data_IF_289521499785
#
_entry.id   IF_289521499785
#
_cell.length_a   1.000
_cell.length_b   1.000
_cell.length_c   1.000
_cell.angle_alpha   90.00
_cell.angle_beta   90.00
_cell.angle_gamma   90.00
#
_symmetry.space_group_name_H-M   'P 1'
#
loop_
_entity.id
_entity.type
_entity.pdbx_description
1 polymer ?
#
# COMPACT_ATOMS: atom_id res chain seq x y z
N UNK A 1 7.00 -20.51 -14.60
CA UNK A 1 5.33 -20.87 -14.39
C UNK A 1 4.76 -19.69 -15.16
N UNK A 2 3.12 -19.95 -15.54
CA UNK A 2 2.37 -18.89 -15.80
C UNK A 2 2.40 -18.17 -14.74
N UNK A 3 2.10 -16.89 -15.34
CA UNK A 3 1.74 -15.99 -13.95
C UNK A 3 0.50 -15.93 -12.94
N UNK A 4 -0.24 -16.63 -14.15
CA UNK A 4 -1.61 -16.94 -13.24
C UNK A 4 -1.55 -18.19 -12.20
N UNK A 5 -0.56 -19.23 -12.49
CA UNK A 5 -0.04 -20.16 -11.86
C UNK A 5 0.84 -19.42 -10.57
N UNK A 6 1.40 -18.63 -10.87
CA UNK A 6 2.05 -18.04 -9.14
C UNK A 6 1.51 -17.51 -8.61
N UNK A 7 0.50 -16.62 -9.09
CA UNK A 7 -0.91 -15.92 -7.93
C UNK A 7 -1.90 -16.70 -7.40
N UNK A 8 -1.33 -18.48 -8.19
CA UNK A 8 -2.66 -19.15 -7.54
C UNK A 8 -1.69 -19.98 -6.52
N UNK A 9 -0.83 -20.10 -6.35
CA UNK A 9 0.29 -20.73 -5.22
C UNK A 9 0.54 -19.85 -4.26
N UNK A 10 1.39 -18.78 -4.86
CA UNK A 10 1.67 -18.17 -3.84
C UNK A 10 0.99 -16.77 -2.96
N UNK A 11 -0.72 -17.03 -3.67
CA UNK A 11 -1.31 -15.48 -3.23
C UNK A 11 -2.59 -15.48 -3.07
N UNK A 12 -3.37 -16.80 -4.04
CA UNK A 12 -4.45 -17.69 -3.25
C UNK A 12 -4.35 -18.28 -2.52
N UNK A 13 -3.79 -19.40 -2.41
CA UNK A 13 -3.70 -20.24 -1.82
C UNK A 13 -2.90 -19.48 -0.42
N UNK A 14 -2.30 -18.84 0.25
CA UNK A 14 -1.87 -17.65 1.53
C UNK A 14 -3.15 -17.35 1.67
N UNK A 15 -4.25 -16.78 0.94
CA UNK A 15 -5.22 -16.02 1.18
C UNK A 15 -6.63 -16.87 1.70
N UNK A 16 -6.82 -17.94 0.97
CA UNK A 16 -7.59 -18.79 1.28
C UNK A 16 -7.20 -19.12 3.21
N UNK A 17 -6.10 -19.67 2.57
CA UNK A 17 -5.44 -20.34 4.55
C UNK A 17 -5.89 -19.11 5.78
N UNK A 18 -5.34 -17.72 5.53
CA UNK A 18 -5.32 -17.00 6.55
C UNK A 18 -7.39 -16.77 6.34
N UNK A 19 -7.75 -16.71 5.37
CA UNK A 19 -9.60 -16.27 5.68
C UNK A 19 -10.06 -18.02 6.30
N UNK A 20 -9.70 -19.12 6.21
CA UNK A 20 -9.98 -20.16 7.05
C UNK A 20 -9.49 -20.27 8.50
N UNK A 21 -8.62 -19.50 8.91
CA UNK A 21 -7.68 -18.81 9.82
C UNK A 21 -8.90 -17.49 10.77
N UNK A 22 -9.17 -16.51 10.02
CA UNK A 22 -9.59 -15.78 10.39
C UNK A 22 -11.54 -16.38 10.80
N UNK A 23 -12.34 -17.56 9.98
CA UNK A 23 -13.24 -18.05 10.63
C UNK A 23 -13.22 -18.24 11.62
N UNK A 24 -11.67 -19.46 11.43
CA UNK A 24 -12.28 -20.18 12.93
C UNK A 24 -11.86 -19.54 13.97
N UNK A 25 -11.07 -18.32 14.27
CA UNK A 25 -10.96 -17.29 15.41
C UNK A 25 -12.48 -16.57 15.67
N UNK A 26 -13.20 -16.07 14.65
CA UNK A 26 -14.69 -15.93 14.97
C UNK A 26 -15.29 -16.57 15.84
N UNK A 27 -15.66 -17.97 15.41
CA UNK A 27 -16.50 -19.03 15.74
C UNK A 27 -15.27 -19.16 16.83
N UNK A 28 -14.37 -18.93 17.47
CA UNK A 28 -13.72 -18.89 19.04
C UNK A 28 -14.20 -17.60 19.74
N UNK A 29 -14.70 -16.76 19.36
CA UNK A 29 -14.74 -15.23 19.67
C UNK A 29 -13.46 -14.24 19.95
N UNK A 30 -12.49 -14.65 19.07
CA UNK A 30 -11.26 -13.64 18.88
C UNK A 30 -11.79 -13.25 17.85
N UNK A 31 -11.98 -11.87 17.70
CA UNK A 31 -12.30 -10.70 16.81
C UNK A 31 -11.41 -9.30 16.53
N UNK A 32 -11.98 -8.50 15.83
CA UNK A 32 -10.78 -7.56 15.40
C UNK A 32 -11.02 -6.52 16.84
N UNK A 33 -10.52 -5.79 17.50
CA UNK A 33 -11.05 -5.01 18.98
C UNK A 33 -11.82 -4.16 18.77
N UNK A 34 -12.23 -3.45 19.18
CA UNK A 34 -13.33 -2.67 19.40
C UNK A 34 -12.94 -1.35 19.01
N UNK A 35 -11.96 -0.65 19.43
CA UNK A 35 -11.03 0.26 18.76
C UNK A 35 -10.53 0.80 17.49
N UNK A 36 -10.39 -0.86 16.44
CA UNK A 36 -10.16 -0.52 15.22
C UNK A 36 -11.65 -1.16 14.57
N UNK A 37 -12.86 -1.24 14.98
CA UNK A 37 -14.04 -1.22 14.63
C UNK A 37 -14.89 -0.94 13.97
N UNK A 38 -14.34 0.67 13.39
CA UNK A 38 -14.91 1.59 12.85
C UNK A 38 -16.38 1.32 11.57
N UNK A 39 -15.71 0.41 11.18
CA UNK A 39 -16.58 -0.23 9.72
C UNK A 39 -15.82 -1.81 10.22
N UNK A 40 -17.16 -2.60 9.37
CA UNK A 40 -17.41 -3.80 8.54
C UNK A 40 -15.64 -3.87 7.89
N UNK A 41 -15.07 -5.02 8.25
CA UNK A 41 -13.64 -5.31 7.80
C UNK A 41 -13.99 -5.48 6.27
N UNK A 42 -14.71 -6.02 5.38
CA UNK A 42 -14.70 -6.53 3.84
C UNK A 42 -15.04 -5.24 2.84
N UNK A 43 -15.52 -4.65 3.71
CA UNK A 43 -16.11 -3.05 3.21
C UNK A 43 -14.83 -2.37 3.28
N UNK A 44 -13.67 -2.47 4.33
CA UNK A 44 -12.58 -1.58 4.65
C UNK A 44 -11.50 -2.31 3.06
N UNK A 45 -11.62 -3.62 3.06
CA UNK A 45 -10.77 -4.55 2.23
C UNK A 45 -11.07 -3.87 0.91
N UNK A 46 -12.74 -4.10 0.28
CA UNK A 46 -12.94 -3.90 -0.85
C UNK A 46 -12.58 -2.15 -1.19
N UNK A 47 -12.69 -1.56 -0.45
CA UNK A 47 -12.49 0.14 -0.62
C UNK A 47 -10.88 0.68 -1.60
N UNK A 48 -10.34 -0.33 -0.54
CA UNK A 48 -8.37 -0.35 -0.80
C UNK A 48 -8.21 -1.55 -2.13
N UNK A 49 -8.49 -2.41 -2.54
CA UNK A 49 -8.80 -2.95 -3.74
C UNK A 49 -9.44 -1.81 -4.60
N UNK A 50 -10.12 -1.26 -4.28
CA UNK A 50 -10.76 -0.35 -5.17
C UNK A 50 -9.65 1.00 -5.87
N UNK A 51 -8.96 1.36 -4.78
CA UNK A 51 -8.03 2.39 -4.69
C UNK A 51 -6.72 2.04 -5.56
N UNK A 52 -6.42 0.76 -4.73
CA UNK A 52 -5.44 0.23 -5.25
C UNK A 52 -5.36 -0.24 -6.82
N UNK A 53 -6.58 -0.27 -7.68
CA UNK A 53 -6.53 -0.83 -8.95
C UNK A 53 -6.72 0.58 -9.82
N UNK A 54 -6.84 1.42 -9.30
CA UNK A 54 -7.84 2.90 -9.82
C UNK A 54 -6.12 3.42 -9.67
N UNK A 55 -5.61 3.59 -8.74
CA UNK A 55 -4.40 4.13 -8.49
C UNK A 55 -2.97 3.48 -8.98
N UNK A 56 -2.65 2.63 -9.11
CA UNK A 56 -1.37 2.04 -9.22
C UNK A 56 -1.52 1.33 -11.00
N UNK A 57 -2.97 1.41 -11.39
CA UNK A 57 -3.31 1.07 -13.08
C UNK A 57 -2.42 2.43 -13.89
N UNK A 58 -2.47 3.49 -13.76
CA UNK A 58 -2.05 4.51 -14.57
C UNK A 58 -0.52 4.61 -14.62
N UNK A 59 0.04 3.85 -13.33
CA UNK A 59 1.50 3.98 -13.27
C UNK A 59 2.20 2.62 -13.70
N UNK A 60 1.61 1.59 -13.68
CA UNK A 60 1.93 0.37 -13.80
C UNK A 60 2.10 0.81 -15.58
N UNK A 61 1.05 0.98 -15.76
CA UNK A 61 0.70 1.33 -17.67
C UNK A 61 2.27 1.70 -17.92
N UNK A 62 2.53 2.73 -17.38
CA UNK A 62 3.68 3.80 -17.98
C UNK A 62 4.82 3.01 -17.27
N UNK A 63 5.21 2.56 -16.55
CA UNK A 63 6.31 1.25 -16.25
C UNK A 63 6.68 0.45 -17.90
N UNK A 64 5.57 -0.15 -18.26
CA UNK A 64 5.24 -1.46 -18.80
C UNK A 64 5.54 -0.70 -20.48
N UNK A 65 4.82 0.62 -20.38
CA UNK A 65 4.71 1.20 -21.60
C UNK A 65 6.43 1.53 -21.84
N UNK A 66 7.21 2.21 -20.70
CA UNK A 66 8.58 2.47 -20.86
C UNK A 66 9.66 1.93 -20.44
N UNK A 67 9.20 0.52 -20.83
CA UNK A 67 10.22 -0.81 -20.86
C UNK A 67 10.80 -0.36 -19.61
N UNK A 68 10.32 0.25 -18.17
CA UNK A 68 11.38 -0.31 -17.00
C UNK A 68 11.58 -2.03 -16.73
N UNK A 69 9.82 -2.75 -17.07
CA UNK A 69 9.82 -4.14 -16.82
C UNK A 69 9.09 -4.59 -18.15
N UNK A 70 8.98 -5.91 -18.20
CA UNK A 70 8.24 -6.43 -19.28
C UNK A 70 7.63 -7.64 -19.16
N UNK A 71 7.07 -8.76 -19.33
CA UNK A 71 6.80 -10.01 -19.52
C UNK A 71 6.78 -10.59 -20.00
N UNK A 72 6.91 -12.25 -20.22
CA UNK A 72 7.29 -12.91 -21.23
C UNK A 72 6.00 -13.55 -22.05
N UNK A 73 6.18 -13.26 -23.12
CA UNK A 73 4.23 -13.23 -23.53
C UNK A 73 4.12 -14.68 -23.37
N UNK A 74 5.01 -15.69 -23.35
CA UNK A 74 4.21 -16.93 -23.47
C UNK A 74 3.71 -17.79 -21.88
N UNK A 75 4.33 -16.83 -21.07
CA UNK A 75 3.38 -17.18 -19.50
C UNK A 75 2.50 -15.99 -18.99
N UNK A 76 2.30 -15.18 -19.83
CA UNK A 76 0.76 -14.57 -19.62
C UNK A 76 -0.16 -15.20 -20.39
N UNK A 77 -1.86 -14.71 -20.27
CA UNK A 77 -2.81 -14.88 -21.26
C UNK A 77 -2.68 -14.26 -22.57
N UNK A 78 -1.97 -12.68 -22.48
CA UNK A 78 -2.09 -12.02 -23.85
C UNK A 78 -3.15 -11.09 -23.55
N UNK A 79 -4.13 -11.44 -22.52
CA UNK A 79 -5.17 -10.09 -22.32
C UNK A 79 -4.67 -9.27 -21.85
N UNK A 80 -4.94 -8.06 -22.56
CA UNK A 80 -3.92 -6.50 -22.10
C UNK A 80 -5.11 -5.54 -21.71
N UNK A 81 -4.87 -5.13 -20.88
CA UNK A 81 -5.78 -3.72 -20.27
C UNK A 81 -4.74 -2.62 -20.36
N UNK A 82 -4.91 -1.87 -21.60
CA UNK A 82 -3.78 -0.39 -22.15
C UNK A 82 -2.20 -1.84 -22.41
N UNK A 83 -1.06 -1.60 -21.94
CA UNK A 83 -0.03 -2.29 -21.95
C UNK A 83 0.49 -3.41 -21.22
N UNK A 84 -0.99 -3.32 -19.88
CA UNK A 84 -0.06 -4.69 -19.04
C UNK A 84 -1.17 -6.07 -18.99
N UNK A 85 -0.83 -6.66 -18.38
CA UNK A 85 -1.52 -8.13 -18.74
C UNK A 85 -2.66 -8.34 -17.35
N UNK A 86 -3.82 -8.72 -17.89
CA UNK A 86 -4.78 -8.84 -16.98
C UNK A 86 -4.33 -9.73 -15.53
N UNK A 87 -3.51 -10.58 -15.44
CA UNK A 87 -2.71 -11.16 -14.37
C UNK A 87 -2.04 -10.23 -13.47
N UNK A 88 -1.87 -8.90 -13.97
CA UNK A 88 -0.94 -7.84 -12.67
C UNK A 88 -2.06 -7.13 -12.47
N UNK A 89 -3.56 -7.03 -12.89
CA UNK A 89 -4.20 -6.46 -12.15
C UNK A 89 -4.85 -7.59 -11.51
N UNK A 90 -4.93 -8.55 -11.34
CA UNK A 90 -5.07 -10.18 -10.49
C UNK A 90 -4.05 -9.65 -9.23
N UNK A 91 -2.93 -9.23 -9.17
CA UNK A 91 -2.18 -8.94 -8.70
C UNK A 91 -2.34 -8.58 -7.62
N UNK A 92 -2.95 -7.31 -8.48
CA UNK A 92 -3.07 -5.60 -7.33
C UNK A 92 -4.23 -6.03 -6.07
N UNK A 93 -5.32 -6.46 -7.05
CA UNK A 93 -6.18 -7.14 -5.69
C UNK A 93 -5.83 -8.16 -4.69
N UNK A 94 -5.45 -9.24 -5.54
CA UNK A 94 -5.35 -10.55 -4.60
C UNK A 94 -4.03 -9.70 -3.41
N UNK A 95 -2.91 -8.64 -3.76
CA UNK A 95 -2.08 -8.24 -2.72
C UNK A 95 -2.50 -7.65 -1.70
N UNK A 96 -3.66 -6.74 -2.21
CA UNK A 96 -4.07 -6.01 -1.09
C UNK A 96 -5.24 -6.23 -0.56
N UNK A 97 -5.59 -7.82 -0.67
CA UNK A 97 -6.44 -8.90 0.09
C UNK A 97 -5.43 -9.50 0.87
N UNK A 98 -4.34 -10.17 0.29
CA UNK A 98 -3.35 -10.75 1.28
C UNK A 98 -3.19 -9.49 2.32
N UNK A 99 -2.32 -8.95 2.21
CA UNK A 99 -1.53 -7.72 3.16
C UNK A 99 -2.64 -7.58 3.69
N UNK A 100 -3.79 -7.60 3.27
CA UNK A 100 -5.15 -6.79 4.56
C UNK A 100 -5.71 -7.84 5.34
N UNK A 101 -5.99 -9.07 4.81
CA UNK A 101 -6.12 -10.29 5.41
C UNK A 101 -5.37 -10.38 6.56
N UNK A 102 -3.78 -10.39 6.37
CA UNK A 102 -2.63 -10.78 7.33
C UNK A 102 -3.10 -9.76 7.97
N UNK A 103 -3.00 -8.52 8.10
CA UNK A 103 -3.25 -7.41 8.84
C UNK A 103 -4.33 -7.36 9.99
N UNK A 104 -5.27 -8.23 9.60
CA UNK A 104 -6.95 -8.37 9.93
C UNK A 104 -6.28 -9.65 11.34
N UNK A 105 -5.34 -10.32 11.04
CA UNK A 105 -4.78 -11.42 11.48
C UNK A 105 -4.61 -11.11 12.80
N UNK A 106 -3.48 -10.15 12.46
CA UNK A 106 -2.26 -9.58 13.58
C UNK A 106 -2.76 -8.71 14.32
N UNK A 107 -3.47 -8.10 13.89
CA UNK A 107 -4.64 -7.30 14.87
C UNK A 107 -5.53 -8.15 15.98
N UNK A 108 -6.03 -9.22 15.21
CA UNK A 108 -7.10 -9.71 16.60
C UNK A 108 -6.40 -10.62 17.11
N UNK A 109 -4.80 -10.77 17.14
CA UNK A 109 -4.03 -11.74 17.91
C UNK A 109 -2.99 -10.59 18.79
N UNK A 110 -2.84 -10.03 18.59
CA UNK A 110 -1.70 -8.26 19.42
C UNK A 110 -2.39 -7.00 18.85
N UNK A 111 -3.38 -7.25 19.74
CA UNK A 111 -3.92 -5.45 19.83
C UNK A 111 -3.81 -4.57 20.29
N UNK A 112 -2.64 -4.78 21.28
CA UNK A 112 -1.65 -4.03 21.41
C UNK A 112 -1.63 -2.19 21.16
N UNK A 113 -2.13 -1.37 21.83
CA UNK A 113 -1.99 -0.22 22.10
C UNK A 113 -0.73 0.13 22.48
N UNK A 114 0.76 0.92 21.67
CA UNK A 114 1.73 1.48 22.32
C UNK A 114 1.09 2.74 22.69
N UNK A 115 2.35 3.62 23.68
CA UNK A 115 2.09 4.86 23.93
C UNK A 115 1.91 6.17 23.00
N UNK A 116 0.88 7.06 23.24
CA UNK A 116 0.78 8.30 22.01
C UNK A 116 1.80 9.01 22.06
N UNK A 117 2.46 9.43 20.72
CA UNK A 117 3.20 10.33 20.91
C UNK A 117 3.12 11.79 21.69
N UNK A 118 3.95 12.09 22.62
CA UNK A 118 3.92 13.30 23.54
C UNK A 118 3.67 14.53 22.39
N UNK A 119 3.80 15.03 21.33
CA UNK A 119 3.39 15.96 20.52
C UNK A 119 2.37 15.97 19.56
N UNK A 120 1.74 15.33 19.75
CA UNK A 120 0.64 14.49 18.01
C UNK A 120 0.88 15.01 16.79
N UNK A 121 0.28 16.26 16.96
CA UNK A 121 0.14 17.22 15.80
C UNK A 121 1.63 17.24 15.09
N UNK A 122 2.58 17.96 15.59
CA UNK A 122 4.21 18.22 15.26
C UNK A 122 4.92 16.86 14.58
N UNK A 123 4.10 15.67 15.36
CA UNK A 123 4.46 14.50 15.12
C UNK A 123 4.37 13.93 13.55
N UNK A 124 3.55 14.30 13.24
CA UNK A 124 2.22 14.04 12.22
C UNK A 124 3.43 15.09 10.76
N UNK A 125 3.45 16.39 11.15
CA UNK A 125 3.68 17.16 10.45
C UNK A 125 5.25 17.21 10.40
N UNK A 126 6.03 16.43 10.81
CA UNK A 126 7.44 16.50 10.67
C UNK A 126 7.55 15.15 9.96
N UNK A 127 7.33 13.75 10.60
CA UNK A 127 6.50 12.47 9.80
C UNK A 127 6.09 12.98 8.08
N UNK A 128 5.67 14.05 8.07
CA UNK A 128 5.11 14.26 6.19
C UNK A 128 6.14 15.00 5.55
N UNK A 129 6.90 15.74 6.58
CA UNK A 129 7.76 16.91 5.84
C UNK A 129 8.97 15.74 5.22
N UNK A 130 9.48 15.35 5.97
CA UNK A 130 10.55 14.84 5.92
C UNK A 130 10.28 13.67 4.78
N UNK A 131 9.02 12.78 4.73
CA UNK A 131 8.18 11.57 3.43
C UNK A 131 8.83 12.98 2.51
N UNK A 132 8.21 14.66 2.11
CA UNK A 132 8.13 15.01 1.47
C UNK A 132 9.35 15.59 0.55
N UNK A 133 10.10 15.84 1.81
CA UNK A 133 11.94 15.72 1.61
C UNK A 133 12.41 14.33 0.59
N UNK A 134 11.84 13.60 1.15
CA UNK A 134 12.64 12.04 0.49
C UNK A 134 11.31 11.95 -0.94
N UNK A 135 10.72 12.45 -1.15
CA UNK A 135 9.72 12.48 -2.09
C UNK A 135 10.15 13.52 -3.13
N UNK A 136 11.05 14.72 -2.97
CA UNK A 136 11.53 15.90 -3.97
C UNK A 136 12.77 15.19 -4.34
N UNK A 137 13.75 14.02 -3.57
CA UNK A 137 14.81 13.41 -4.12
C UNK A 137 14.58 12.86 -5.37
N UNK A 138 13.38 11.51 -5.02
CA UNK A 138 12.77 10.86 -6.35
C UNK A 138 12.27 11.97 -7.51
N UNK A 139 11.57 13.04 -7.04
CA UNK A 139 11.09 13.64 -8.24
C UNK A 139 12.28 14.32 -8.95
N UNK A 140 13.13 14.79 -8.28
CA UNK A 140 15.06 15.60 -8.92
C UNK A 140 15.13 14.39 -9.71
N UNK A 141 15.09 12.99 -9.17
CA UNK A 141 15.84 11.83 -10.26
C UNK A 141 15.24 12.17 -11.88
N UNK A 142 14.03 11.85 -11.84
CA UNK A 142 13.35 11.90 -12.40
C UNK A 142 13.42 13.35 -13.57
N UNK A 143 13.31 14.39 -13.18
CA UNK A 143 13.67 15.60 -13.90
C UNK A 143 14.96 15.79 -14.08
N UNK A 144 16.11 15.42 -14.00
CA UNK A 144 17.73 15.07 -14.09
C UNK A 144 17.97 13.67 -15.00
N UNK A 145 16.85 13.62 -15.31
CA UNK A 145 16.55 11.78 -16.21
C UNK A 145 17.75 10.94 -15.93
N UNK A 146 18.38 10.33 -14.65
CA UNK A 146 19.49 9.65 -14.08
C UNK A 146 18.84 8.31 -14.63
N UNK A 147 19.05 7.45 -15.86
CA UNK A 147 18.33 6.48 -16.41
C UNK A 147 18.42 4.84 -14.84
N UNK A 148 19.41 4.96 -14.59
CA UNK A 148 19.44 3.69 -13.53
C UNK A 148 18.55 3.92 -12.38
N UNK A 149 18.78 5.55 -12.06
CA UNK A 149 17.32 6.03 -10.60
C UNK A 149 16.11 5.22 -11.40
N UNK A 150 16.04 5.28 -12.44
CA UNK A 150 14.38 6.12 -12.99
C UNK A 150 13.54 4.82 -12.15
N UNK A 151 13.05 3.48 -12.27
CA UNK A 151 12.64 2.34 -11.30
C UNK A 151 12.23 3.11 -9.92
N UNK A 152 13.23 3.02 -9.33
CA UNK A 152 13.47 3.20 -7.67
C UNK A 152 12.72 4.95 -7.76
N UNK A 153 13.19 5.79 -8.92
CA UNK A 153 12.33 7.09 -8.34
C UNK A 153 10.88 7.14 -9.10
N UNK A 154 10.61 6.43 -9.88
CA UNK A 154 9.28 6.44 -10.22
C UNK A 154 7.92 5.25 -9.18
N UNK A 155 8.71 4.46 -8.13
CA UNK A 155 8.37 3.92 -7.48
C UNK A 155 8.14 4.92 -6.14
N UNK A 156 9.11 5.97 -5.57
CA UNK A 156 9.22 6.36 -4.65
C UNK A 156 8.12 7.55 -4.88
N UNK A 157 8.33 8.30 -6.92
CA UNK A 157 7.52 9.52 -6.80
C UNK A 157 5.63 9.14 -6.62
N UNK A 158 5.17 8.13 -6.89
CA UNK A 158 3.90 7.69 -6.68
C UNK A 158 3.76 7.27 -5.82
N UNK A 159 4.64 6.02 -4.71
CA UNK A 159 3.97 6.14 -3.60
C UNK A 159 3.83 7.01 -2.31
N UNK A 160 4.69 8.02 -2.03
CA UNK A 160 5.29 8.53 -1.28
C UNK A 160 3.97 10.41 -0.67
N UNK A 161 3.10 10.26 -1.92
CA UNK A 161 1.91 11.44 -2.11
C UNK A 161 0.82 10.74 -1.11
N UNK A 162 -0.08 9.61 -1.48
CA UNK A 162 -0.50 8.86 -0.25
C UNK A 162 -0.17 8.50 1.06
N UNK A 163 1.25 8.11 0.90
CA UNK A 163 1.63 8.22 2.52
C UNK A 163 1.63 9.40 3.09
N UNK A 164 2.10 10.23 2.42
CA UNK A 164 2.81 11.46 2.81
C UNK A 164 0.53 11.75 3.44
N UNK A 165 -0.19 11.69 2.85
CA UNK A 165 -1.71 12.41 3.46
C UNK A 165 -2.41 11.11 4.05
N UNK A 166 -1.51 9.65 4.34
CA UNK A 166 -2.11 9.40 5.97
C UNK A 166 -0.96 9.58 6.60
N UNK A 167 -0.11 10.05 6.73
CA UNK A 167 0.94 10.70 7.70
C UNK A 167 0.57 11.72 8.21
N UNK A 168 -0.27 13.11 7.36
CA UNK A 168 -0.77 14.19 7.85
C UNK A 168 -1.55 13.90 8.33
N UNK A 169 -2.39 13.15 7.73
CA UNK A 169 -4.11 12.36 8.84
C UNK A 169 -3.54 11.84 10.03
N UNK A 170 -2.94 11.14 10.21
CA UNK A 170 -3.04 10.02 11.15
C UNK A 170 -1.27 9.18 11.67
N UNK A 171 -0.39 9.83 11.74
CA UNK A 171 1.11 9.48 12.04
C UNK A 171 1.02 9.09 13.57
N UNK A 172 0.30 9.77 14.38
CA UNK A 172 0.10 9.38 15.62
C UNK A 172 -0.45 8.34 16.21
N UNK A 173 -1.65 8.31 15.39
CA UNK A 173 -2.58 7.07 14.99
C UNK A 173 -1.64 5.45 14.92
N UNK A 174 -1.04 5.65 13.98
CA UNK A 174 -0.26 4.64 13.15
C UNK A 174 1.14 4.34 13.95
N UNK A 175 1.59 5.49 15.13
CA UNK A 175 2.87 5.26 15.69
C UNK A 175 2.33 4.09 16.73
N UNK A 176 0.62 4.15 17.11
CA UNK A 176 0.33 3.41 18.80
C UNK A 176 -0.09 1.80 18.01
N UNK A 177 -0.13 1.99 16.34
CA UNK A 177 -0.09 0.23 16.57
C UNK A 177 1.18 0.12 15.61
N UNK A 178 2.10 0.48 15.88
CA UNK A 178 3.64 0.44 15.21
C UNK A 178 3.93 -1.31 15.41
N UNK A 179 3.61 -1.86 16.69
CA UNK A 179 4.06 -3.19 16.53
C UNK A 179 3.32 -3.78 15.38
N UNK A 180 1.63 -3.83 15.55
CA UNK A 180 1.31 -4.66 14.26
C UNK A 180 1.21 -4.12 13.42
N UNK A 181 1.58 -2.46 12.63
CA UNK A 181 2.36 -2.45 11.46
C UNK A 181 3.41 -3.08 10.76
N UNK A 182 4.37 -3.27 12.20
CA UNK A 182 5.53 -3.92 11.57
C UNK A 182 5.32 -5.69 11.48
N UNK A 183 4.64 -6.02 12.22
CA UNK A 183 4.60 -7.49 12.07
C UNK A 183 3.51 -7.99 11.21
N UNK A 184 3.00 -6.43 10.33
CA UNK A 184 2.34 -6.80 8.93
C UNK A 184 3.68 -6.76 7.85
N UNK A 185 3.90 -5.34 7.88
CA UNK A 185 4.90 -5.10 6.89
C UNK A 185 5.73 -5.68 6.65
N UNK A 186 6.70 -6.30 7.43
CA UNK A 186 7.81 -7.06 7.78
C UNK A 186 7.70 -8.37 7.34
N UNK A 187 6.83 -9.36 7.67
CA UNK A 187 6.59 -10.18 7.02
C UNK A 187 5.74 -10.35 5.59
N UNK A 188 4.86 -9.84 5.06
CA UNK A 188 4.49 -9.40 3.87
C UNK A 188 5.40 -9.35 3.08
N UNK A 189 6.20 -8.02 3.52
CA UNK A 189 7.31 -7.91 2.42
C UNK A 189 8.08 -8.67 2.17
N UNK A 190 8.99 -10.06 3.05
CA UNK A 190 9.74 -10.81 3.01
C UNK A 190 9.06 -11.74 2.35
N UNK A 191 8.03 -12.29 2.64
CA UNK A 191 7.25 -13.62 2.09
C UNK A 191 7.16 -13.07 0.29
N UNK A 192 6.65 -12.13 -0.23
CA UNK A 192 6.45 -11.69 -1.65
C UNK A 192 7.56 -11.44 -2.09
N UNK A 193 8.99 -10.91 -1.61
CA UNK A 193 9.95 -10.44 -2.36
C UNK A 193 10.49 -12.09 -2.22
N UNK A 194 10.23 -13.00 -1.43
CA UNK A 194 10.78 -14.31 -1.66
C UNK A 194 10.14 -14.82 -2.91
N UNK A 195 8.25 -14.89 -2.95
CA UNK A 195 8.20 -15.20 -4.21
C UNK A 195 8.14 -14.60 -5.59
N UNK A 196 8.47 -13.31 -5.29
CA UNK A 196 8.83 -12.87 -6.49
C UNK A 196 10.14 -13.33 -7.44
N UNK A 197 11.34 -13.26 -6.16
CA UNK A 197 12.55 -13.72 -6.41
C UNK A 197 12.61 -14.57 -7.38
N UNK A 198 11.31 -16.08 -7.00
CA UNK A 198 10.93 -17.25 -7.82
C UNK A 198 10.42 -16.92 -9.34
N UNK A 199 9.83 -16.24 -9.24
CA UNK A 199 9.03 -15.97 -10.36
C UNK A 199 9.86 -15.21 -11.40
N UNK A 200 11.06 -14.10 -10.94
CA UNK A 200 11.86 -13.63 -11.85
C UNK A 200 12.89 -14.84 -12.03
N UNK A 201 13.14 -15.46 -11.79
CA UNK A 201 14.18 -16.68 -11.71
C UNK A 201 13.51 -17.73 -12.81
N UNK A 202 12.00 -17.50 -12.65
CA UNK A 202 11.37 -18.33 -14.04
C UNK A 202 10.70 -17.86 -15.20
N UNK A 203 11.28 -16.68 -14.99
CA UNK A 203 11.11 -15.60 -16.23
C UNK A 203 9.72 -14.99 -16.79
N UNK A 204 9.34 -15.02 -15.60
CA UNK A 204 7.67 -14.46 -15.67
C UNK A 204 7.73 -13.10 -16.31
N UNK A 205 8.51 -12.59 -15.61
CA UNK A 205 9.31 -10.85 -15.90
C UNK A 205 10.27 -10.54 -16.09
N UNK A 206 10.87 -9.60 -16.56
CA UNK A 206 12.20 -9.32 -16.86
C UNK A 206 12.25 -7.82 -16.39
N UNK A 207 12.98 -7.21 -15.50
CA UNK A 207 13.74 -5.59 -14.95
C UNK A 207 14.36 -5.31 -15.96
N UNK A 208 14.24 -4.41 -16.27
CA UNK A 208 15.28 -3.97 -17.18
C UNK A 208 16.94 -2.85 -16.87
N UNK A 209 17.99 -3.88 -16.60
CA UNK A 209 19.00 -3.26 -16.09
C UNK A 209 19.40 -1.99 -16.29
N UNK A 210 19.12 -1.05 -17.85
CA UNK A 210 19.21 0.39 -17.85
C UNK A 210 18.62 1.46 -16.83
N UNK A 211 17.22 0.61 -16.51
CA UNK A 211 16.66 1.63 -16.07
C UNK A 211 16.29 1.09 -13.93
N UNK A 212 17.49 0.62 -13.53
CA UNK A 212 17.72 0.19 -12.04
C UNK A 212 18.81 -0.04 -11.66
N UNK A 213 18.89 0.13 -10.04
CA UNK A 213 20.46 0.52 -9.50
C UNK A 213 21.29 -0.68 -9.69
N UNK A 214 20.95 -1.68 -10.10
CA UNK A 214 21.56 -3.31 -9.85
C UNK A 214 22.06 -3.41 -8.77
N UNK A 215 21.86 -3.60 -8.05
CA UNK A 215 21.56 -3.84 -6.19
C UNK A 215 20.96 -4.67 -6.30
N UNK A 216 21.22 -6.15 -6.32
CA UNK A 216 20.83 -7.77 -6.53
C UNK A 216 20.29 -8.35 -4.86
N UNK A 217 19.75 -8.23 -4.27
CA UNK A 217 18.97 -8.98 -3.27
C UNK A 217 19.55 -10.21 -3.48
N UNK A 218 20.29 -11.22 -2.74
CA UNK A 218 20.18 -12.23 -2.18
C UNK A 218 20.57 -13.10 -4.34
N UNK A 219 21.22 -12.39 -4.82
CA UNK A 219 22.17 -12.29 -6.13
C UNK A 219 20.86 -12.42 -7.54
N UNK A 220 19.73 -11.84 -6.86
CA UNK A 220 18.93 -12.12 -8.22
C UNK A 220 17.36 -11.06 -8.25
N UNK A 221 17.36 -10.68 -6.71
CA UNK A 221 16.16 -9.77 -6.50
C UNK A 221 16.42 -8.26 -6.74
N UNK A 222 16.40 -7.69 -7.60
CA UNK A 222 16.49 -6.07 -7.52
C UNK A 222 15.97 -5.46 -6.74
N UNK A 223 16.68 -4.36 -5.86
CA UNK A 223 16.45 -3.75 -4.33
C UNK A 223 15.02 -2.83 -4.72
N UNK A 224 14.93 -2.78 -6.06
CA UNK A 224 13.58 -2.06 -6.68
C UNK A 224 12.44 -3.04 -6.22
N UNK A 225 12.17 -4.14 -6.45
CA UNK A 225 10.93 -4.65 -6.21
C UNK A 225 10.92 -5.02 -5.01
N UNK A 226 12.27 -5.74 -3.89
CA UNK A 226 11.82 -5.40 -2.40
C UNK A 226 11.31 -4.10 -1.81
N UNK A 227 11.59 -2.94 -2.40
CA UNK A 227 11.07 -1.85 -2.02
C UNK A 227 10.05 -1.56 -2.82
N UNK A 228 9.18 -2.36 -3.76
CA UNK A 228 8.02 -1.82 -4.29
C UNK A 228 7.37 -2.54 -3.65
N UNK A 229 7.79 -4.33 -2.92
CA UNK A 229 6.64 -4.73 -1.93
C UNK A 229 6.55 -4.43 -0.54
N UNK A 230 7.72 -3.55 0.03
CA UNK A 230 8.01 -2.68 0.84
C UNK A 230 6.93 -1.41 1.25
N UNK A 231 6.55 -0.71 -0.14
CA UNK A 231 6.09 0.55 -0.02
C UNK A 231 4.50 0.62 -0.03
N UNK A 232 4.14 -0.61 -0.59
CA UNK A 232 2.89 -0.80 -1.13
C UNK A 232 1.81 -1.93 0.32
N UNK A 233 2.91 -2.20 0.93
CA UNK A 233 2.54 -3.40 1.91
C UNK A 233 2.05 -2.10 3.07
N UNK A 234 3.25 -0.86 3.16
CA UNK A 234 3.15 0.25 3.92
C UNK A 234 1.88 0.93 3.54
N UNK A 235 1.59 1.03 2.08
CA UNK A 235 0.30 2.06 1.89
C UNK A 235 -0.97 1.02 2.61
N UNK A 236 -1.03 -0.40 1.88
CA UNK A 236 -1.98 -0.91 2.46
C UNK A 236 -2.39 -0.68 4.18
N UNK A 237 -1.14 -1.29 4.71
CA UNK A 237 -1.14 -1.55 6.22
C UNK A 237 -1.54 -0.24 6.80
N UNK A 238 -1.03 1.01 6.38
CA UNK A 238 -1.31 2.09 6.93
C UNK A 238 -2.48 2.70 6.50
N UNK A 239 -3.38 2.49 5.41
CA UNK A 239 -4.60 2.81 5.42
C UNK A 239 -5.45 2.14 5.60
N UNK A 240 -5.47 1.03 6.10
CA UNK A 240 -6.31 0.02 6.62
C UNK A 240 -6.65 -0.10 8.00
N UNK A 241 -5.44 0.81 8.53
CA UNK A 241 -5.46 0.75 10.21
C UNK A 241 -5.87 2.20 10.38
N UNK A 242 -5.86 3.58 9.73
CA UNK A 242 -6.23 4.62 9.44
C UNK A 242 -7.75 4.11 9.15
N UNK A 243 -7.82 3.68 8.44
CA UNK A 243 -9.92 3.85 8.28
C UNK A 243 -10.22 2.48 9.60
N UNK A 244 -10.14 1.62 9.77
CA UNK A 244 -10.23 1.12 11.04
C UNK A 244 -10.12 1.58 12.21
N UNK A 245 -9.72 2.38 12.45
CA UNK A 245 -9.61 3.25 13.64
C UNK A 245 -10.79 3.92 14.22
N UNK A 246 -11.14 4.20 15.32
CA UNK A 246 -12.38 4.52 15.78
C UNK A 246 -11.58 6.01 15.92
N UNK A 247 -10.50 6.32 16.26
CA UNK A 247 -10.15 7.27 16.79
C UNK A 247 -9.94 8.35 15.56
N UNK A 248 -9.69 8.10 14.35
CA UNK A 248 -10.09 8.29 12.90
C UNK A 248 -10.67 8.70 12.31
N UNK A 249 -12.14 8.12 12.83
CA UNK A 249 -13.46 7.94 12.34
C UNK A 249 -14.16 8.99 13.15
N UNK A 250 -13.72 9.13 14.42
CA UNK A 250 -13.75 10.49 15.09
C UNK A 250 -13.28 11.52 14.89
N UNK A 251 -12.19 11.68 13.82
CA UNK A 251 -11.19 12.82 13.67
C UNK A 251 -11.94 13.30 12.76
N UNK A 252 -12.03 12.15 11.22
CA UNK A 252 -12.82 13.06 10.50
C UNK A 252 -14.22 13.50 10.29
N UNK A 253 -14.56 12.76 11.19
CA UNK A 253 -16.15 13.67 11.81
C UNK A 253 -15.57 15.23 12.06
N UNK A 254 -15.02 15.61 12.49
CA UNK A 254 -14.65 17.07 13.13
C UNK A 254 -13.96 18.00 12.21
N UNK A 255 -13.16 17.04 11.15
CA UNK A 255 -13.00 17.64 9.82
C UNK A 255 -14.01 18.27 8.88
N UNK A 256 -14.96 17.09 8.65
CA UNK A 256 -16.27 17.30 7.92
C UNK A 256 -16.94 18.99 8.88
N UNK A 257 -17.08 18.44 9.64
CA UNK A 257 -17.85 19.62 10.17
C UNK A 257 -17.24 21.34 10.38
N UNK A 258 -15.73 20.91 10.70
CA UNK A 258 -15.34 22.54 10.55
C UNK A 258 -15.75 22.65 9.34
N UNK A 259 -15.16 21.68 8.15
CA UNK A 259 -14.78 22.01 6.62
C UNK A 259 -16.65 22.89 6.42
N UNK A 260 -17.53 22.16 7.02
CA UNK A 260 -18.75 22.41 6.25
C UNK A 260 -19.20 24.06 7.30
N UNK A 261 -18.89 24.12 8.23
CA UNK A 261 -18.68 25.36 9.17
C UNK A 261 -18.25 26.55 8.15
N UNK A 262 -17.26 26.42 7.82
CA UNK A 262 -15.98 27.44 6.82
C UNK A 262 -17.11 27.58 5.81
N UNK A 263 -17.22 26.91 4.92
CA UNK A 263 -18.36 26.79 3.81
C UNK A 263 -19.42 27.76 3.80
N UNK A 264 -20.21 27.38 4.88
CA UNK A 264 -21.48 28.04 5.55
C UNK A 264 -21.00 29.51 5.64
N UNK A 265 -19.94 29.80 6.31
CA UNK A 265 -19.63 31.09 7.04
C UNK A 265 -19.42 31.71 5.70
N UNK A 266 -18.48 31.20 4.60
CA UNK A 266 -18.34 32.34 3.37
C UNK A 266 -19.90 32.44 2.70
N UNK A 267 -20.38 31.77 2.65
CA UNK A 267 -21.84 31.69 2.07
C UNK A 267 -22.62 32.93 2.68
N UNK A 268 -22.36 33.14 4.20
CA UNK A 268 -22.93 34.11 4.78
C UNK A 268 -22.75 35.44 4.82
N UNK A 269 -21.30 35.48 4.41
CA UNK A 269 -20.68 36.86 3.91
C UNK A 269 -21.15 37.12 2.17
N UNK A 270 -20.87 36.15 2.14
CA UNK A 270 -21.28 36.89 0.58
C UNK A 270 -22.48 37.34 0.05
N UNK A 271 -23.59 36.77 0.91
CA UNK A 271 -24.83 37.26 0.98
C UNK A 271 -25.25 38.25 1.99
N UNK A 272 -24.55 38.81 2.82
CA UNK A 272 -24.24 40.05 3.53
C UNK A 272 -23.90 41.18 2.83
N UNK A 273 -23.49 40.85 1.53
CA UNK A 273 -22.53 42.19 0.62
C UNK A 273 -23.48 42.50 -0.25
N UNK A 274 -24.46 41.86 -0.47
CA UNK A 274 -25.30 42.34 -1.69
C UNK A 274 -26.47 43.24 -0.97
#
# INVERSE_FOLDING_TARGET
MTYFGFLAVFVVLPILGLWAVALWDTRRGIGVPAHLRSWHAHWIVLAHVIVAVLYTTPWDNYLVATRVWWYAPELVTGLLIGYVPIEEYTFFVLMTLLTGSWLLLVVRHKPEQGPAPRQPVRFRQLSTLLLFGLWLIFVAILIFGWRPGTYMALLFAWALPPIMLQTAFGADILWRYRRALLLTIVPMTLYLSAADKLAISSGTWTINPEQTVNVLLLGRLPIEEFLFFFIVNVLIAFGMTLVMSVESKARAGRYVVALRNLLSRKQAVEIGSE
#
